data_IF_115915518854
#
_entry.id   IF_115915518854
#
_cell.length_a   1.000
_cell.length_b   1.000
_cell.length_c   1.000
_cell.angle_alpha   90.00
_cell.angle_beta   90.00
_cell.angle_gamma   90.00
#
_symmetry.space_group_name_H-M   'P 1'
#
loop_
_entity.id
_entity.type
_entity.pdbx_description
1 polymer ?
#
# COMPACT_ATOMS: atom_id res chain seq x y z
N UNK A 1 -5.19 19.85 -36.91
CA UNK A 1 -4.31 20.25 -35.32
C UNK A 1 -5.75 19.11 -34.61
N UNK A 2 -4.47 18.04 -33.83
CA UNK A 2 -5.12 16.60 -34.18
C UNK A 2 -5.75 16.57 -32.53
N UNK A 3 -6.52 17.07 -32.52
CA UNK A 3 -7.21 16.54 -31.23
C UNK A 3 -6.61 16.21 -29.93
N UNK A 4 -5.55 16.21 -29.85
CA UNK A 4 -4.51 16.22 -28.49
C UNK A 4 -4.42 16.92 -27.51
N UNK A 5 -4.81 16.39 -26.37
CA UNK A 5 -4.44 17.76 -25.39
C UNK A 5 -4.19 16.52 -24.08
N UNK A 6 -3.09 17.15 -23.24
CA UNK A 6 -2.38 16.52 -22.33
C UNK A 6 -2.96 17.74 -21.31
N UNK A 7 -3.31 17.45 -20.01
CA UNK A 7 -3.21 18.22 -18.98
C UNK A 7 -3.06 17.34 -17.64
N UNK A 8 -2.26 17.79 -16.65
CA UNK A 8 -1.40 17.43 -15.49
C UNK A 8 -2.37 17.67 -14.48
N UNK A 9 -2.95 17.00 -13.64
CA UNK A 9 -3.68 17.22 -12.15
C UNK A 9 -2.93 18.72 -11.52
N UNK A 10 -3.80 19.46 -10.71
CA UNK A 10 -3.65 20.61 -10.14
C UNK A 10 -2.40 19.97 -9.04
N UNK A 11 -1.18 20.70 -8.93
CA UNK A 11 -0.20 20.42 -7.89
C UNK A 11 -1.00 20.51 -6.79
N UNK A 12 -0.75 19.74 -6.25
CA UNK A 12 -1.13 19.17 -4.38
C UNK A 12 -2.73 18.33 -4.51
N UNK A 13 -3.37 17.89 -5.26
CA UNK A 13 -4.28 17.24 -5.34
C UNK A 13 -3.96 15.53 -5.14
N UNK A 14 -3.82 14.88 -3.91
CA UNK A 14 -3.83 14.19 -3.21
C UNK A 14 -5.33 13.21 -3.84
N UNK A 15 -5.05 11.84 -4.40
CA UNK A 15 -6.12 11.09 -4.84
C UNK A 15 -6.11 10.09 -4.41
N UNK A 16 -7.55 9.71 -4.28
CA UNK A 16 -7.82 8.38 -2.96
C UNK A 16 -8.13 7.11 -3.43
N UNK A 17 -7.79 6.27 -3.75
CA UNK A 17 -8.02 4.78 -4.43
C UNK A 17 -9.31 5.16 -5.07
N UNK A 18 -9.99 5.01 -6.57
CA UNK A 18 -10.46 5.18 -7.12
C UNK A 18 -11.49 6.39 -7.57
N UNK A 19 -10.94 6.89 -7.36
CA UNK A 19 -10.70 8.81 -7.58
C UNK A 19 -11.11 8.61 -9.52
N UNK A 20 -12.57 9.01 -9.77
CA UNK A 20 -12.88 9.56 -10.77
C UNK A 20 -12.67 10.78 -11.51
N UNK A 21 -11.47 11.23 -12.33
CA UNK A 21 -11.93 12.35 -12.80
C UNK A 21 -12.74 12.25 -14.58
N UNK A 22 -13.52 13.56 -14.92
CA UNK A 22 -14.69 13.58 -15.98
C UNK A 22 -13.57 14.84 -16.98
N UNK A 23 -13.39 14.35 -17.95
CA UNK A 23 -13.00 15.68 -18.80
C UNK A 23 -13.95 15.68 -19.99
N UNK A 24 -14.02 16.94 -20.26
CA UNK A 24 -14.87 17.33 -21.27
C UNK A 24 -14.43 18.79 -22.09
N UNK A 25 -14.77 18.41 -23.68
CA UNK A 25 -14.23 19.83 -24.65
C UNK A 25 -15.20 20.42 -24.92
N UNK A 26 -15.05 22.01 -24.80
CA UNK A 26 -15.51 22.98 -25.01
C UNK A 26 -15.23 23.64 -26.70
N UNK A 27 -16.35 23.55 -27.96
CA UNK A 27 -16.40 24.26 -29.21
C UNK A 27 -16.28 25.52 -28.99
N UNK A 28 -16.12 26.07 -30.03
CA UNK A 28 -15.47 27.02 -30.36
C UNK A 28 -16.80 27.97 -30.10
N UNK A 29 -18.45 27.55 -30.19
CA UNK A 29 -19.07 28.08 -30.29
C UNK A 29 -20.31 27.32 -28.59
N UNK A 30 -19.51 27.39 -28.06
CA UNK A 30 -19.63 26.78 -26.49
C UNK A 30 -20.13 25.39 -26.33
N UNK A 31 -20.80 24.42 -27.81
CA UNK A 31 -21.03 23.21 -27.77
C UNK A 31 -20.02 22.29 -26.40
N UNK A 32 -20.42 21.44 -25.96
CA UNK A 32 -19.58 20.83 -24.80
C UNK A 32 -19.81 19.39 -25.17
N UNK A 33 -18.46 18.40 -25.25
CA UNK A 33 -18.78 17.19 -25.62
C UNK A 33 -19.20 16.58 -24.50
N UNK A 34 -19.81 15.01 -24.85
CA UNK A 34 -20.11 14.11 -23.79
C UNK A 34 -18.59 14.06 -22.35
N UNK A 35 -18.85 13.59 -21.72
CA UNK A 35 -17.72 13.26 -20.58
C UNK A 35 -16.61 12.56 -20.73
N UNK A 36 -15.49 11.88 -21.07
CA UNK A 36 -14.75 10.65 -20.54
C UNK A 36 -14.61 10.74 -19.24
N UNK A 37 -14.53 9.79 -18.98
CA UNK A 37 -14.02 9.36 -17.48
C UNK A 37 -12.83 8.95 -17.47
N UNK A 38 -11.75 9.57 -16.77
CA UNK A 38 -10.13 8.79 -16.60
C UNK A 38 -10.17 8.58 -15.15
N UNK A 39 -10.40 7.21 -14.86
CA UNK A 39 -9.61 7.25 -13.67
C UNK A 39 -7.94 7.21 -13.51
N UNK A 40 -7.50 8.27 -12.28
CA UNK A 40 -6.17 8.37 -11.95
C UNK A 40 -5.28 7.31 -11.72
N UNK A 41 -4.49 7.24 -12.13
CA UNK A 41 -3.61 6.18 -11.21
C UNK A 41 -3.01 6.82 -10.27
N UNK A 42 -3.40 5.85 -8.89
CA UNK A 42 -2.37 5.60 -7.51
C UNK A 42 -1.22 5.27 -7.49
N UNK A 43 -0.12 6.42 -7.55
CA UNK A 43 1.34 5.81 -7.72
C UNK A 43 1.78 5.93 -6.19
N UNK A 44 1.17 6.45 -5.27
CA UNK A 44 1.65 6.33 -4.18
C UNK A 44 2.01 5.25 -3.03
N UNK A 45 2.87 5.30 -2.62
CA UNK A 45 3.40 3.95 -2.07
C UNK A 45 2.87 4.12 -0.60
N UNK A 46 2.63 3.69 0.07
CA UNK A 46 2.22 3.45 1.36
C UNK A 46 3.53 3.40 2.82
N UNK A 47 3.45 3.73 3.75
CA UNK A 47 4.74 4.23 4.69
C UNK A 47 4.83 2.95 5.18
N UNK A 48 6.45 2.64 5.42
CA UNK A 48 6.97 1.12 4.99
C UNK A 48 6.15 0.54 6.73
N UNK A 49 5.67 -0.70 6.81
CA UNK A 49 4.91 -1.03 8.19
C UNK A 49 6.08 -0.98 9.39
N UNK A 50 5.48 -1.13 10.58
CA UNK A 50 6.29 -1.17 11.94
C UNK A 50 6.17 -2.74 12.24
N UNK A 51 7.06 -3.53 12.74
CA UNK A 51 7.30 -4.56 13.33
C UNK A 51 7.43 -4.58 14.77
N UNK A 52 6.35 -5.08 15.57
CA UNK A 52 6.73 -4.97 17.19
C UNK A 52 8.11 -5.74 17.35
N UNK A 53 8.28 -5.39 18.70
CA UNK A 53 9.44 -6.24 19.13
C UNK A 53 9.08 -7.86 19.25
N UNK A 54 10.17 -8.47 19.01
CA UNK A 54 9.65 -10.15 19.00
C UNK A 54 10.70 -10.43 19.70
N UNK A 55 10.24 -11.36 20.66
CA UNK A 55 11.15 -12.41 21.81
C UNK A 55 11.42 -13.72 21.18
N UNK A 56 12.51 -14.69 21.87
CA UNK A 56 12.93 -15.55 21.00
C UNK A 56 11.28 -16.74 21.65
N UNK A 57 11.63 -17.69 21.01
CA UNK A 57 9.73 -18.70 21.13
C UNK A 57 8.59 -17.81 20.99
N UNK A 58 8.81 -16.34 20.29
CA UNK A 58 7.15 -16.16 20.14
C UNK A 58 6.98 -16.90 18.67
N UNK A 59 5.39 -17.08 18.72
CA UNK A 59 4.71 -17.85 17.31
C UNK A 59 3.90 -16.27 16.71
N UNK A 60 3.78 -15.56 17.64
CA UNK A 60 2.87 -14.05 16.80
C UNK A 60 3.48 -13.09 16.70
N UNK A 61 3.38 -12.49 15.55
CA UNK A 61 4.34 -11.32 14.95
C UNK A 61 2.90 -9.95 14.87
N UNK A 62 3.55 -9.04 15.48
CA UNK A 62 2.15 -7.99 15.70
C UNK A 62 3.05 -6.59 15.12
N UNK A 63 2.22 -5.82 14.44
CA UNK A 63 2.70 -4.57 14.05
C UNK A 63 1.77 -3.46 13.08
N UNK A 64 2.02 -2.74 12.50
CA UNK A 64 1.34 -1.15 12.10
C UNK A 64 1.47 -0.90 10.33
N UNK A 65 0.54 -0.91 10.01
CA UNK A 65 0.70 -0.34 8.41
C UNK A 65 -0.26 0.87 8.51
N UNK A 66 -0.72 1.31 6.96
CA UNK A 66 -1.81 2.07 6.81
C UNK A 66 -2.73 1.35 6.78
N UNK A 67 -3.92 1.64 7.47
CA UNK A 67 -5.38 1.10 7.11
C UNK A 67 -6.11 0.34 6.18
N UNK A 68 -6.27 -0.51 7.15
CA UNK A 68 -6.81 -1.42 5.17
C UNK A 68 -5.77 -2.26 4.56
N UNK A 69 -4.73 -1.88 4.27
CA UNK A 69 -3.73 -2.46 3.77
C UNK A 69 -3.72 -4.21 3.71
N UNK A 70 -2.55 -4.67 2.83
CA UNK A 70 -1.98 -5.94 2.84
C UNK A 70 -0.42 -5.79 3.56
N UNK A 71 0.37 -6.27 4.71
CA UNK A 71 1.28 -6.69 4.77
C UNK A 71 2.00 -8.01 4.00
N UNK A 72 2.69 -7.80 3.50
CA UNK A 72 3.24 -9.43 3.08
C UNK A 72 5.07 -9.19 4.52
N UNK A 73 4.75 -10.51 4.87
CA UNK A 73 6.01 -10.83 5.64
C UNK A 73 6.53 -11.91 4.95
N UNK A 74 8.05 -11.71 5.17
CA UNK A 74 9.36 -12.55 4.79
C UNK A 74 9.40 -13.14 5.93
N UNK A 75 9.57 -14.86 5.88
CA UNK A 75 10.03 -14.90 7.24
C UNK A 75 11.14 -15.96 7.23
N UNK A 76 11.91 -16.27 8.07
CA UNK A 76 13.28 -16.42 8.31
C UNK A 76 13.81 -17.27 7.33
N UNK A 77 12.87 -18.51 7.44
CA UNK A 77 13.35 -19.49 6.15
C UNK A 77 12.72 -19.68 4.32
N UNK A 78 12.53 -17.93 4.32
CA UNK A 78 12.55 -17.47 3.02
C UNK A 78 10.77 -17.77 2.84
N UNK A 79 10.07 -18.21 3.11
CA UNK A 79 8.73 -18.32 2.80
C UNK A 79 7.42 -16.77 3.33
N UNK A 80 6.53 -16.67 2.39
CA UNK A 80 6.16 -15.27 3.01
C UNK A 80 4.40 -15.88 3.29
N UNK A 81 3.97 -14.96 4.17
CA UNK A 81 2.52 -14.47 4.89
C UNK A 81 2.35 -13.32 4.39
N UNK A 82 0.76 -13.60 4.36
CA UNK A 82 0.24 -12.06 4.00
C UNK A 82 -1.14 -11.97 4.80
N UNK A 83 -1.10 -10.53 5.65
CA UNK A 83 -1.87 -10.37 6.73
C UNK A 83 -2.80 -9.22 6.36
N UNK A 84 -3.98 -8.68 5.83
CA UNK A 84 -4.83 -7.66 6.37
C UNK A 84 -4.37 -6.54 7.59
N UNK A 85 -4.15 -5.30 6.98
CA UNK A 85 -4.48 -4.28 8.25
C UNK A 85 -5.62 -4.00 8.83
N UNK A 86 -6.46 -3.70 9.65
CA UNK A 86 -7.89 -2.92 10.10
C UNK A 86 -7.59 -1.65 9.93
N UNK A 87 -8.97 -1.13 10.26
CA UNK A 87 -9.66 -0.20 9.91
C UNK A 87 -8.65 1.05 10.76
N UNK A 88 -7.56 0.71 11.71
CA UNK A 88 -6.45 1.23 12.54
C UNK A 88 -5.15 1.32 12.06
N UNK A 89 -5.14 0.62 11.20
CA UNK A 89 -3.50 0.29 10.23
C UNK A 89 -2.81 -1.08 11.57
N UNK A 90 -3.80 -1.66 12.22
CA UNK A 90 -3.02 -2.73 13.07
C UNK A 90 -3.29 -3.77 12.85
N UNK A 91 -2.14 -4.68 12.84
CA UNK A 91 -2.09 -6.02 12.17
C UNK A 91 -1.36 -7.11 13.37
N UNK A 92 -2.23 -8.48 13.11
CA UNK A 92 -1.64 -9.88 14.17
C UNK A 92 -1.68 -10.66 13.04
N UNK A 93 -0.53 -11.46 13.19
CA UNK A 93 -0.34 -13.04 12.73
C UNK A 93 0.40 -14.21 13.95
N UNK A 94 0.13 -15.23 13.61
CA UNK A 94 0.43 -16.35 14.26
C UNK A 94 0.95 -17.11 13.20
N UNK A 95 2.50 -17.40 13.34
CA UNK A 95 3.41 -18.45 12.64
C UNK A 95 3.38 -19.75 13.32
N UNK A 96 3.62 -20.80 12.56
CA UNK A 96 3.51 -22.43 12.58
C UNK A 96 4.88 -22.80 13.51
N UNK A 97 5.95 -22.01 13.46
CA UNK A 97 7.19 -22.63 14.12
C UNK A 97 7.43 -21.16 14.95
N UNK A 98 7.93 -21.35 16.23
CA UNK A 98 8.34 -20.34 17.06
C UNK A 98 9.48 -19.94 16.59
N UNK A 99 9.80 -18.65 16.48
CA UNK A 99 10.86 -17.77 16.13
C UNK A 99 12.03 -17.93 16.84
N UNK A 100 13.16 -18.21 16.56
CA UNK A 100 14.70 -18.23 17.53
C UNK A 100 15.08 -17.19 17.68
N UNK A 101 16.18 -17.04 18.40
CA UNK A 101 17.03 -15.85 18.57
C UNK A 101 17.63 -15.34 17.55
N UNK A 102 18.39 -13.96 16.96
CA UNK A 102 18.48 -13.65 15.86
C UNK A 102 18.01 -13.77 14.68
N UNK A 103 16.51 -14.79 14.42
CA UNK A 103 16.25 -14.64 13.24
C UNK A 103 15.58 -13.69 13.02
N UNK A 104 14.66 -13.37 11.24
CA UNK A 104 14.88 -11.95 10.70
C UNK A 104 13.59 -11.83 10.44
N UNK A 105 12.68 -11.03 10.53
CA UNK A 105 11.55 -10.73 10.02
C UNK A 105 11.55 -9.37 9.45
N UNK A 106 11.03 -9.52 7.92
CA UNK A 106 11.03 -8.62 7.20
C UNK A 106 9.35 -8.33 6.35
N UNK A 107 9.03 -7.19 6.51
CA UNK A 107 7.63 -6.47 5.92
C UNK A 107 7.48 -5.54 4.88
N UNK A 108 6.48 -5.67 3.94
CA UNK A 108 6.32 -4.96 3.11
C UNK A 108 4.57 -5.06 2.80
N UNK A 109 4.21 -3.56 2.77
CA UNK A 109 2.58 -2.96 2.82
C UNK A 109 2.67 -2.35 1.50
N UNK A 110 1.06 -2.63 0.69
CA UNK A 110 1.10 -2.82 -0.45
C UNK A 110 -0.56 -1.93 0.16
N UNK A 111 -1.08 -0.71 -0.73
CA UNK A 111 -2.52 -0.47 -0.67
C UNK A 111 -3.00 -0.67 -1.35
N UNK A 112 -4.36 -0.53 -1.53
CA UNK A 112 -5.81 -0.90 -2.72
C UNK A 112 -5.41 -0.77 -4.30
N UNK A 113 -4.19 -0.36 -4.85
CA UNK A 113 -3.39 0.31 -6.31
C UNK A 113 -2.63 -0.60 -5.92
N UNK A 114 -2.16 -1.65 -5.33
CA UNK A 114 -0.88 -2.44 -5.01
C UNK A 114 0.15 -1.56 -5.30
N UNK A 115 0.59 -0.30 -4.77
CA UNK A 115 1.63 0.57 -4.31
C UNK A 115 2.80 0.15 -3.43
N UNK A 116 3.62 -0.30 -3.54
CA UNK A 116 4.57 -0.84 -2.49
C UNK A 116 5.56 -0.28 -1.40
N UNK A 117 5.47 -0.28 -0.67
CA UNK A 117 6.37 0.29 0.76
C UNK A 117 7.62 0.07 0.17
N UNK A 118 8.61 0.40 0.81
CA UNK A 118 9.80 0.32 1.48
C UNK A 118 9.93 -0.49 2.32
N UNK A 119 10.94 -1.99 2.50
CA UNK A 119 10.97 -2.78 3.40
C UNK A 119 11.03 -2.61 4.62
N UNK A 120 10.88 -2.71 6.01
CA UNK A 120 10.73 -3.18 7.27
C UNK A 120 11.11 -4.28 7.85
N UNK A 121 12.28 -4.26 8.72
CA UNK A 121 13.22 -5.03 9.36
C UNK A 121 13.30 -5.32 10.89
N UNK A 122 13.13 -6.97 11.17
CA UNK A 122 12.74 -6.83 12.34
C UNK A 122 13.71 -8.05 13.42
N UNK A 123 14.74 -7.77 14.32
CA UNK A 123 14.97 -8.60 14.43
C UNK A 123 14.85 -9.58 15.92
N UNK A 124 14.58 -10.14 16.32
CA UNK A 124 14.12 -11.32 17.15
C UNK A 124 14.98 -11.22 18.19
N UNK A 125 15.13 -10.86 19.92
CA UNK A 125 15.56 -10.86 20.82
C UNK A 125 15.44 -11.87 21.86
N UNK A 126 16.27 -12.22 22.24
CA UNK A 126 16.75 -13.15 23.31
C UNK A 126 15.17 -12.97 24.66
#
# INVERSE_FOLDING_TARGET
>A
KDGQWTTQLPEGTSLEHNDVTQVYATGKHGTVSEPISVKALDTVAPKAPVINAIEAGSQTVTGTSEPLSKVTLTLPNGTTKVVDADDKGVWTTTLETPLAHNEVIKAVASDAAENKSVEATQTVKD
#
